data_IF_258241913723
#
_entry.id   IF_258241913723
#
_cell.length_a   1.000
_cell.length_b   1.000
_cell.length_c   1.000
_cell.angle_alpha   90.00
_cell.angle_beta   90.00
_cell.angle_gamma   90.00
#
_symmetry.space_group_name_H-M   'P 1'
#
loop_
_entity.id
_entity.type
_entity.pdbx_description
1 polymer ?
#
# COMPACT_ATOMS: atom_id res chain seq x y z
N UNK A 1 -19.88 -45.57 8.87
CA UNK A 1 -18.79 -44.83 9.25
C UNK A 1 -18.59 -43.99 8.04
N UNK A 2 -19.06 -43.70 6.46
CA UNK A 2 -18.43 -42.87 5.89
C UNK A 2 -18.76 -41.88 5.52
N UNK A 3 -19.57 -41.13 5.93
CA UNK A 3 -20.29 -39.92 5.69
C UNK A 3 -19.47 -39.05 6.19
N UNK A 4 -19.29 -38.97 7.72
CA UNK A 4 -18.22 -38.18 8.65
C UNK A 4 -17.33 -37.57 7.86
N UNK A 5 -16.38 -38.40 7.17
CA UNK A 5 -14.68 -37.76 6.50
C UNK A 5 -15.00 -36.64 5.35
N UNK A 6 -16.50 -37.04 4.47
CA UNK A 6 -16.77 -36.36 3.77
C UNK A 6 -17.37 -34.77 3.56
N UNK A 7 -18.14 -34.85 5.23
CA UNK A 7 -17.96 -33.64 5.78
C UNK A 7 -17.13 -32.47 6.60
N UNK A 8 -15.93 -33.17 7.12
CA UNK A 8 -14.87 -32.44 7.22
C UNK A 8 -13.81 -32.30 6.15
N UNK A 9 -14.05 -32.93 5.21
CA UNK A 9 -13.31 -32.31 3.94
C UNK A 9 -14.25 -30.79 3.13
N UNK A 10 -15.35 -31.13 3.36
CA UNK A 10 -15.67 -29.98 2.97
C UNK A 10 -16.04 -28.35 3.18
N UNK A 11 -16.01 -28.63 4.90
CA UNK A 11 -15.64 -27.30 5.53
C UNK A 11 -13.99 -26.65 5.37
N UNK A 12 -13.37 -27.72 5.28
CA UNK A 12 -11.57 -27.79 5.08
C UNK A 12 -11.05 -26.91 3.92
N UNK A 13 -11.92 -27.23 2.86
CA UNK A 13 -12.11 -26.52 1.45
C UNK A 13 -12.53 -25.30 1.23
N UNK A 14 -13.81 -25.11 1.77
CA UNK A 14 -14.17 -23.75 1.80
C UNK A 14 -13.30 -22.68 2.20
N UNK A 15 -13.45 -23.20 3.64
CA UNK A 15 -11.82 -22.06 4.56
C UNK A 15 -11.22 -21.68 4.11
N UNK A 16 -10.34 -22.53 2.74
CA UNK A 16 -9.53 -21.82 2.01
C UNK A 16 -9.48 -21.46 0.61
N UNK A 17 -10.68 -21.10 0.12
CA UNK A 17 -11.24 -20.78 -0.94
C UNK A 17 -11.45 -19.27 -0.50
N UNK A 18 -12.44 -19.04 0.64
CA UNK A 18 -12.80 -17.54 1.66
C UNK A 18 -11.39 -17.42 1.95
N UNK A 19 -10.15 -17.49 2.63
CA UNK A 19 -9.22 -16.97 2.84
C UNK A 19 -8.39 -16.61 1.74
N UNK A 20 -8.19 -17.37 0.51
CA UNK A 20 -7.95 -16.37 -0.48
C UNK A 20 -7.97 -16.03 -1.00
N UNK A 21 -9.69 -15.85 -1.43
CA UNK A 21 -10.59 -14.65 -2.22
C UNK A 21 -10.13 -13.11 -1.01
N UNK A 22 -10.23 -13.60 0.13
CA UNK A 22 -10.01 -12.44 0.88
C UNK A 22 -8.53 -12.04 0.99
N UNK A 23 -7.33 -12.22 0.21
CA UNK A 23 -6.33 -11.99 0.06
C UNK A 23 -6.01 -11.25 -1.49
N UNK A 24 -6.96 -11.97 -1.82
CA UNK A 24 -6.67 -11.58 -3.78
C UNK A 24 -7.17 -9.87 -3.74
N UNK A 25 -8.35 -9.84 -3.13
CA UNK A 25 -9.11 -8.50 -2.42
C UNK A 25 -8.54 -7.47 -2.14
N UNK A 26 -7.65 -8.08 -1.27
CA UNK A 26 -7.11 -7.42 -0.21
C UNK A 26 -5.23 -7.00 -0.98
N UNK A 27 -5.15 -7.68 -1.53
CA UNK A 27 -3.58 -7.51 -2.64
C UNK A 27 -4.55 -6.11 -3.43
N UNK A 28 -5.62 -6.42 -4.59
CA UNK A 28 -5.90 -5.57 -5.03
C UNK A 28 -6.37 -4.12 -4.86
N UNK A 29 -6.97 -3.79 -3.80
CA UNK A 29 -7.27 -2.88 -3.47
C UNK A 29 -5.91 -2.19 -2.33
N UNK A 30 -4.80 -3.18 -2.17
CA UNK A 30 -3.85 -2.35 -1.73
C UNK A 30 -2.42 -1.25 -3.34
N UNK A 31 -3.28 -2.27 -4.15
CA UNK A 31 -2.24 -1.77 -5.89
C UNK A 31 -3.37 -0.34 -6.13
N UNK A 32 -4.85 -0.87 -6.01
CA UNK A 32 -5.34 0.56 -6.57
C UNK A 32 -5.00 1.83 -5.37
N UNK A 33 -4.97 1.42 -4.31
CA UNK A 33 -4.57 2.46 -3.04
C UNK A 33 -3.38 3.40 -3.62
N UNK A 34 -2.28 2.30 -3.88
CA UNK A 34 -1.13 2.53 -4.74
C UNK A 34 -0.61 3.79 -5.34
N UNK A 35 -1.62 2.81 -6.78
CA UNK A 35 -2.05 3.82 -8.06
C UNK A 35 -2.53 5.35 -7.75
N UNK A 36 -3.51 5.09 -6.82
CA UNK A 36 -4.49 6.55 -6.18
C UNK A 36 -3.48 7.14 -5.89
N UNK A 37 -2.45 6.42 -4.59
CA UNK A 37 -1.05 7.67 -3.84
C UNK A 37 -0.42 8.53 -5.32
N UNK A 38 -0.07 7.11 -6.06
CA UNK A 38 0.60 7.94 -7.21
C UNK A 38 0.20 9.32 -7.98
N UNK A 39 -1.41 8.80 -8.63
CA UNK A 39 -2.01 9.58 -9.19
C UNK A 39 -2.00 10.96 -8.52
N UNK A 40 -2.18 11.24 -7.31
CA UNK A 40 -3.06 12.35 -6.18
C UNK A 40 -1.21 13.25 -6.04
N UNK A 41 -0.14 12.07 -5.89
CA UNK A 41 0.98 12.78 -5.88
C UNK A 41 1.99 13.63 -6.61
N UNK A 42 1.75 12.97 -8.61
CA UNK A 42 2.17 13.79 -9.35
C UNK A 42 1.13 14.77 -9.95
N UNK A 43 -0.15 14.76 -10.02
CA UNK A 43 -0.61 16.08 -9.77
C UNK A 43 -0.84 17.01 -8.56
N UNK A 44 -0.25 17.19 -8.08
CA UNK A 44 -0.57 17.66 -6.72
C UNK A 44 0.23 19.04 -7.31
N UNK A 45 -0.50 20.05 -6.64
CA UNK A 45 -0.55 21.81 -7.02
C UNK A 45 -0.78 22.60 -5.73
N UNK A 46 -0.13 23.19 -5.05
CA UNK A 46 -0.31 24.21 -4.17
C UNK A 46 -1.42 25.06 -4.03
N UNK A 47 -1.75 25.63 -5.64
CA UNK A 47 -3.21 26.30 -5.17
C UNK A 47 -4.33 25.31 -5.12
N UNK A 48 -4.63 23.74 -5.09
CA UNK A 48 -5.39 22.56 -4.46
C UNK A 48 -5.63 23.10 -2.97
N UNK A 49 -7.16 22.90 -2.92
CA UNK A 49 -7.85 23.44 -1.82
C UNK A 49 -7.49 21.92 -0.74
N UNK A 50 -6.35 22.04 0.15
CA UNK A 50 -5.83 21.07 1.23
C UNK A 50 -5.93 21.35 2.33
N UNK A 51 -5.71 20.51 3.12
CA UNK A 51 -5.43 20.86 4.83
C UNK A 51 -4.72 22.03 5.44
N UNK A 52 -3.76 22.02 4.62
CA UNK A 52 -2.60 23.03 5.15
C UNK A 52 -2.99 24.30 4.47
N UNK A 53 -3.59 24.63 3.28
CA UNK A 53 -4.05 25.51 2.77
C UNK A 53 -5.58 25.94 2.18
N UNK A 54 -6.34 26.70 1.81
CA UNK A 54 -7.29 27.18 1.85
C UNK A 54 -7.49 26.84 0.16
N UNK A 55 -6.44 26.52 -1.12
CA UNK A 55 -6.17 27.16 -2.07
C UNK A 55 -6.75 28.14 -2.57
N UNK A 56 -6.00 28.27 -3.73
CA UNK A 56 -6.64 29.41 -4.69
C UNK A 56 -8.04 28.97 -5.38
N UNK A 57 -8.11 27.81 -5.55
CA UNK A 57 -9.23 27.05 -6.59
C UNK A 57 -10.26 26.50 -5.90
N UNK A 58 -11.76 26.87 -6.34
CA UNK A 58 -12.84 26.01 -6.15
C UNK A 58 -12.79 24.48 -6.21
N UNK A 59 -12.57 23.90 -7.04
CA UNK A 59 -11.77 22.62 -7.67
C UNK A 59 -10.64 22.26 -7.93
N UNK A 60 -9.71 21.24 -7.19
CA UNK A 60 -8.87 20.93 -7.06
C UNK A 60 -8.17 20.23 -8.81
N UNK A 61 -7.19 20.52 -8.67
CA UNK A 61 -6.42 20.09 -10.73
C UNK A 61 -5.97 18.87 -10.43
N UNK A 62 -5.72 18.34 -8.65
CA UNK A 62 -5.60 16.74 -8.46
C UNK A 62 -6.29 15.90 -9.29
N UNK A 63 -5.72 15.09 -10.16
CA UNK A 63 -6.37 14.07 -11.05
C UNK A 63 -7.22 13.01 -10.32
N UNK A 64 -6.84 12.90 -8.40
CA UNK A 64 -7.23 12.35 -7.42
C UNK A 64 -8.45 12.96 -6.78
N UNK A 65 -8.50 14.35 -7.18
CA UNK A 65 -9.83 15.15 -6.61
C UNK A 65 -9.52 16.08 -5.28
N UNK A 66 -10.79 16.09 -4.70
CA UNK A 66 -9.86 16.73 -3.16
C UNK A 66 -9.49 15.45 -2.53
N UNK A 67 -10.09 14.44 -2.71
CA UNK A 67 -9.26 13.20 -1.68
C UNK A 67 -7.94 13.19 -2.03
N UNK A 68 -7.27 13.42 -2.88
CA UNK A 68 -6.04 12.97 -3.49
C UNK A 68 -5.43 14.37 -3.37
N UNK A 69 -5.74 15.72 -3.65
CA UNK A 69 -4.70 16.68 -2.94
C UNK A 69 -4.36 16.79 -1.49
N UNK A 70 -5.48 16.28 -0.63
CA UNK A 70 -5.68 16.86 0.87
C UNK A 70 -4.85 15.64 1.10
N UNK A 71 -4.53 14.16 0.59
CA UNK A 71 -3.58 13.00 0.84
C UNK A 71 -2.47 13.08 -0.07
N UNK A 72 -1.83 14.03 -0.72
CA UNK A 72 -0.97 14.21 -1.37
C UNK A 72 -0.31 15.73 -0.13
N UNK A 73 -1.26 16.53 -0.28
CA UNK A 73 -0.65 17.92 0.97
C UNK A 73 0.35 17.04 2.02
N UNK A 74 -0.63 16.07 2.77
CA UNK A 74 -0.75 15.80 4.03
C UNK A 74 0.90 14.91 4.06
N UNK A 75 0.73 13.87 3.07
CA UNK A 75 2.31 13.45 2.81
C UNK A 75 3.50 14.09 2.41
N UNK A 76 3.02 15.14 1.50
CA UNK A 76 4.28 15.99 1.30
C UNK A 76 4.95 16.73 2.64
N UNK A 77 3.61 16.86 3.48
CA UNK A 77 4.21 17.84 4.79
C UNK A 77 4.86 17.26 5.87
N UNK A 78 4.32 15.96 6.36
CA UNK A 78 4.89 15.12 7.05
C UNK A 78 6.59 14.47 6.83
N UNK A 79 6.15 13.76 5.27
CA UNK A 79 7.35 13.11 4.49
C UNK A 79 8.56 13.93 3.87
N UNK A 80 7.62 15.75 3.44
CA UNK A 80 8.58 15.94 2.11
C UNK A 80 8.58 15.23 1.09
N UNK A 81 10.16 15.16 0.08
CA UNK A 81 9.99 14.59 -0.96
C UNK A 81 10.29 13.26 -0.85
N UNK A 82 10.06 12.61 0.28
CA UNK A 82 10.54 11.56 0.63
C UNK A 82 8.77 10.62 0.79
N UNK A 83 7.56 11.44 0.65
CA UNK A 83 6.47 10.83 0.42
C UNK A 83 5.94 10.59 -0.68
N UNK A 84 7.08 10.10 -2.01
CA UNK A 84 6.82 9.42 -3.22
C UNK A 84 7.41 8.19 -2.92
N UNK A 85 7.92 7.73 -1.39
CA UNK A 85 7.85 5.81 -0.92
C UNK A 85 6.49 5.84 -0.74
N UNK A 86 5.52 6.21 -0.21
CA UNK A 86 4.44 5.74 0.39
C UNK A 86 3.44 4.82 -0.90
N UNK A 87 3.33 4.97 -2.19
CA UNK A 87 2.92 4.19 -2.98
C UNK A 87 4.09 3.16 -3.19
N UNK A 88 5.30 3.00 -3.09
CA UNK A 88 5.83 2.25 -3.64
C UNK A 88 5.67 1.23 -1.62
N UNK A 89 5.60 1.66 -0.70
CA UNK A 89 5.24 0.86 0.58
C UNK A 89 3.91 0.16 0.34
N UNK A 90 3.14 1.27 -0.04
CA UNK A 90 1.36 0.11 -0.46
C UNK A 90 1.48 -0.99 -1.33
N UNK A 91 2.13 -0.33 -2.33
CA UNK A 91 2.26 -2.03 -3.28
C UNK A 91 3.31 -3.25 -2.79
N UNK A 92 4.31 -2.43 -1.89
CA UNK A 92 5.04 -3.63 -1.11
C UNK A 92 4.44 -4.43 -0.31
N UNK A 93 3.93 -3.36 0.67
CA UNK A 93 2.53 -4.26 1.24
C UNK A 93 1.64 -5.48 0.88
N UNK A 94 1.03 -4.98 0.27
CA UNK A 94 0.00 -5.36 -1.03
C UNK A 94 0.82 -7.36 -1.29
N UNK A 95 1.79 -7.02 -1.49
CA UNK A 95 2.30 -8.27 -2.24
C UNK A 95 2.85 -9.15 -1.19
N UNK A 96 3.38 -8.26 0.21
CA UNK A 96 3.73 -8.88 1.40
C UNK A 96 2.43 -9.58 1.58
N UNK A 97 1.34 -9.06 1.67
CA UNK A 97 0.01 -9.90 2.16
C UNK A 97 -0.27 -10.94 1.60
N UNK A 98 -0.07 -11.13 -0.12
CA UNK A 98 -0.55 -11.94 -1.03
C UNK A 98 0.75 -13.33 -0.78
N UNK A 99 1.77 -12.93 -1.09
CA UNK A 99 3.12 -13.71 -0.59
C UNK A 99 3.30 -14.49 0.99
N UNK A 100 2.93 -14.18 1.87
CA UNK A 100 2.67 -14.63 3.12
C UNK A 100 1.92 -16.37 3.34
N UNK A 101 1.01 -16.69 2.52
CA UNK A 101 0.29 -17.75 2.28
C UNK A 101 0.78 -18.65 1.67
N UNK A 102 2.13 -18.55 0.57
CA UNK A 102 2.68 -19.64 -0.38
C UNK A 102 3.86 -20.73 0.76
N UNK A 103 3.07 -21.28 1.48
CA UNK A 103 3.59 -21.99 2.79
C UNK A 103 4.85 -22.91 1.76
N UNK A 104 6.19 -22.32 1.34
CA UNK A 104 7.20 -23.26 0.89
C UNK A 104 8.50 -22.80 1.50
N UNK A 105 9.29 -23.08 2.21
CA UNK A 105 11.03 -22.65 2.22
C UNK A 105 11.35 -21.77 2.30
N UNK A 106 10.34 -20.64 2.58
CA UNK A 106 11.02 -19.04 2.28
C UNK A 106 11.09 -18.31 3.37
N UNK A 107 10.95 -18.52 4.30
CA UNK A 107 10.81 -18.18 5.62
C UNK A 107 11.93 -17.25 6.35
N UNK A 108 13.04 -17.62 6.05
CA UNK A 108 14.51 -16.90 6.62
C UNK A 108 15.20 -15.84 5.70
N UNK A 109 14.27 -15.57 4.39
CA UNK A 109 14.29 -13.95 3.25
C UNK A 109 13.14 -13.14 3.63
N UNK A 110 12.19 -13.86 4.18
CA UNK A 110 11.28 -12.86 4.01
C UNK A 110 11.29 -11.54 4.87
N UNK A 111 11.73 -11.88 5.85
CA UNK A 111 12.03 -10.66 7.32
C UNK A 111 13.19 -9.82 6.93
N UNK A 112 14.00 -10.60 6.57
CA UNK A 112 15.86 -9.99 5.74
C UNK A 112 15.24 -8.66 4.20
N UNK A 113 14.00 -9.23 4.39
CA UNK A 113 13.83 -8.62 3.22
C UNK A 113 13.28 -7.23 3.16
N UNK A 114 12.00 -7.40 3.88
CA UNK A 114 11.25 -6.63 4.50
C UNK A 114 12.26 -5.21 5.11
N UNK A 115 12.91 -5.95 5.90
CA UNK A 115 13.98 -5.32 7.07
C UNK A 115 15.30 -4.32 5.71
N UNK A 116 15.27 -4.97 5.28
CA UNK A 116 16.42 -4.23 3.69
C UNK A 116 15.87 -3.11 3.10
N UNK A 117 14.66 -3.48 2.65
CA UNK A 117 14.11 -2.57 1.91
C UNK A 117 13.96 -1.22 2.96
N UNK A 118 12.98 -1.64 3.72
CA UNK A 118 12.68 -0.35 5.16
C UNK A 118 14.19 0.31 5.52
N UNK A 119 15.35 -0.50 5.63
CA UNK A 119 16.46 0.00 6.03
C UNK A 119 17.19 1.23 4.32
N UNK A 120 16.99 0.87 3.27
CA UNK A 120 17.39 1.12 2.14
C UNK A 120 16.42 2.42 1.84
N UNK A 121 15.42 2.58 1.95
CA UNK A 121 14.42 3.74 2.15
C UNK A 121 14.70 4.83 3.22
N UNK A 122 15.30 4.29 4.34
CA UNK A 122 15.97 5.09 6.02
C UNK A 122 17.00 5.96 5.38
N UNK A 123 18.26 5.09 4.46
CA UNK A 123 19.18 5.46 4.19
C UNK A 123 19.60 6.07 3.30
N UNK A 124 18.65 6.65 2.26
CA UNK A 124 17.90 6.98 1.12
C UNK A 124 17.89 8.36 1.67
N UNK A 125 16.60 8.24 2.01
CA UNK A 125 16.02 9.66 3.87
C UNK A 125 17.55 9.98 4.32
N UNK A 126 18.21 8.95 4.97
CA UNK A 126 19.58 10.18 5.19
C UNK A 126 20.31 10.51 4.84
N UNK A 127 20.57 10.31 3.35
CA UNK A 127 21.86 10.46 2.62
C UNK A 127 21.20 11.78 1.91
N UNK A 128 19.67 12.40 1.48
CA UNK A 128 19.39 13.89 0.84
C UNK A 128 19.49 14.62 2.11
N UNK A 129 19.31 14.37 3.56
CA UNK A 129 19.63 15.84 4.84
C UNK A 129 20.48 16.32 4.48
N UNK A 130 21.47 16.99 3.00
CA UNK A 130 22.63 17.50 3.36
C UNK A 130 22.77 18.10 1.86
N UNK A 131 21.57 19.35 1.47
CA UNK A 131 22.01 19.59 0.50
C UNK A 131 21.05 21.52 0.88
#
# INVERSE_FOLDING_TARGET
MSQASKTTTIIETDGYHIAKGLREAALLLCVAAALFTVLAMFSYDHCDPAWSHSGCREQPLNLGGPAGAWLADLSYYLFGGLALVLPALLAWFGWWLYSSSKGKGIILSYQRLGFKTVGMLFTVAGGCGLA
#
